data_IF_328304186892
#
_entry.id   IF_328304186892
#
_cell.length_a   1.000
_cell.length_b   1.000
_cell.length_c   1.000
_cell.angle_alpha   90.00
_cell.angle_beta   90.00
_cell.angle_gamma   90.00
#
_symmetry.space_group_name_H-M   'P 1'
#
loop_
_entity.id
_entity.type
_entity.pdbx_description
1 polymer ?
#
# COMPACT_ATOMS: atom_id res chain seq x y z
N UNK A 1 2.14 -9.25 7.80
CA UNK A 1 0.81 -8.06 7.59
C UNK A 1 0.65 -6.96 7.21
N UNK A 2 0.09 -6.62 6.77
CA UNK A 2 -0.53 -5.74 5.91
C UNK A 2 -0.46 -4.57 6.80
N UNK A 3 -0.94 -4.81 8.00
CA UNK A 3 -0.94 -3.82 9.50
C UNK A 3 0.64 -3.52 10.03
N UNK A 4 1.10 -4.35 10.04
CA UNK A 4 2.90 -4.32 9.88
C UNK A 4 3.50 -3.53 8.87
N UNK A 5 3.09 -3.90 7.88
CA UNK A 5 4.24 -2.96 6.88
C UNK A 5 3.61 -1.87 6.80
N UNK A 6 2.00 -1.20 6.77
CA UNK A 6 1.94 0.34 7.29
C UNK A 6 2.13 0.77 8.26
N UNK A 7 2.19 0.36 9.48
CA UNK A 7 3.33 0.71 10.72
C UNK A 7 4.49 1.16 10.41
N UNK A 8 5.48 -0.15 9.70
CA UNK A 8 6.77 0.39 9.46
C UNK A 8 6.92 1.60 8.19
N UNK A 9 6.11 1.78 7.30
CA UNK A 9 6.23 2.74 6.44
C UNK A 9 5.62 4.26 7.35
N UNK A 10 4.84 4.16 7.68
CA UNK A 10 4.62 5.28 8.64
C UNK A 10 5.59 6.05 9.33
N UNK A 11 6.29 4.55 10.36
CA UNK A 11 7.22 5.49 10.78
C UNK A 11 8.78 5.51 10.03
N UNK A 12 9.38 5.01 9.03
CA UNK A 12 9.89 5.66 8.49
C UNK A 12 9.65 6.54 7.77
N UNK A 13 8.30 7.12 7.59
CA UNK A 13 8.55 8.52 6.52
C UNK A 13 8.44 9.38 7.82
N UNK A 14 8.11 8.82 8.79
CA UNK A 14 7.92 10.22 10.11
C UNK A 14 9.41 10.63 10.50
N UNK A 15 10.57 9.54 10.35
CA UNK A 15 11.74 9.76 10.55
C UNK A 15 12.27 9.94 8.86
N UNK A 16 11.89 10.13 8.14
CA UNK A 16 12.36 10.53 6.89
C UNK A 16 13.23 9.78 5.90
N UNK A 17 13.27 8.75 6.43
CA UNK A 17 13.97 6.90 5.91
C UNK A 17 12.90 6.95 4.30
N UNK A 18 12.04 7.23 4.04
CA UNK A 18 11.22 6.92 2.80
C UNK A 18 11.50 7.99 1.91
N UNK A 19 11.85 7.98 0.40
CA UNK A 19 11.70 9.19 -0.50
C UNK A 19 10.21 9.24 -0.99
N UNK A 20 9.58 9.87 -1.89
CA UNK A 20 8.46 10.39 -2.19
C UNK A 20 8.65 9.22 -3.67
N UNK A 21 9.50 8.70 -4.14
CA UNK A 21 9.30 7.89 -5.40
C UNK A 21 9.29 6.12 -4.69
N UNK A 22 10.00 6.21 -3.29
CA UNK A 22 9.26 4.80 -2.60
C UNK A 22 7.96 4.76 -2.46
N UNK A 23 7.60 5.78 -2.09
CA UNK A 23 6.06 5.56 -1.49
C UNK A 23 5.41 5.61 -3.49
N UNK A 24 5.92 6.07 -4.04
CA UNK A 24 4.97 6.03 -5.64
C UNK A 24 5.61 4.45 -6.07
N UNK A 25 6.34 4.21 -5.72
CA UNK A 25 6.44 2.24 -6.34
C UNK A 25 5.71 1.71 -5.30
N UNK A 26 6.09 1.63 -3.88
CA UNK A 26 4.53 0.81 -3.37
C UNK A 26 3.08 1.17 -3.79
N UNK A 27 2.70 2.05 -4.54
CA UNK A 27 1.61 2.43 -4.54
C UNK A 27 1.29 1.79 -5.98
N UNK A 28 2.10 1.42 -7.06
CA UNK A 28 2.29 0.92 -8.30
C UNK A 28 1.89 -0.55 -7.66
N UNK A 29 2.64 -1.02 -7.08
CA UNK A 29 2.94 -2.41 -6.63
C UNK A 29 1.51 -3.25 -6.37
N UNK A 30 0.72 -2.08 -4.92
CA UNK A 30 -0.87 -2.29 -4.34
C UNK A 30 -1.61 -2.03 -5.68
N UNK A 31 -1.36 -0.93 -6.72
CA UNK A 31 -2.24 -1.01 -7.74
C UNK A 31 -3.08 -2.48 -8.52
N UNK A 32 -1.48 -3.15 -9.20
CA UNK A 32 -1.26 -3.96 -9.76
C UNK A 32 -1.99 -5.19 -8.54
N UNK A 33 -1.59 -5.40 -7.51
CA UNK A 33 -1.91 -6.03 -6.44
C UNK A 33 -3.78 -5.88 -6.40
N UNK A 34 -3.88 -5.04 -6.22
CA UNK A 34 -5.73 -4.74 -6.37
C UNK A 34 -6.17 -5.24 -7.63
N UNK A 35 -5.36 -4.88 -8.75
CA UNK A 35 -5.90 -5.44 -10.26
C UNK A 35 -6.23 -7.00 -10.11
N UNK A 36 -5.17 -7.65 -9.39
CA UNK A 36 -5.29 -9.18 -9.74
C UNK A 36 -6.08 -9.77 -9.13
N UNK A 37 -6.30 -9.27 -7.53
CA UNK A 37 -6.93 -10.02 -6.62
C UNK A 37 -8.71 -9.05 -6.94
N UNK A 38 -8.48 -8.72 -7.61
CA UNK A 38 -10.32 -7.99 -8.49
C UNK A 38 -10.59 -9.45 -9.49
N UNK A 39 -9.95 -9.30 -10.37
CA UNK A 39 -9.85 -10.84 -11.85
C UNK A 39 -9.59 -11.73 -11.12
N UNK A 40 -9.32 -12.31 -9.95
CA UNK A 40 -9.50 -13.36 -9.33
C UNK A 40 -10.79 -13.69 -8.48
N UNK A 41 -11.38 -12.80 -7.60
CA UNK A 41 -12.45 -12.54 -7.26
C UNK A 41 -12.10 -12.37 -6.08
N UNK A 42 -11.01 -11.96 -4.96
CA UNK A 42 -11.36 -12.11 -3.99
C UNK A 42 -11.18 -10.58 -3.12
N UNK A 43 -12.13 -10.76 -3.04
CA UNK A 43 -12.79 -8.70 -2.86
C UNK A 43 -11.72 -8.35 -1.24
N UNK A 44 -11.69 -9.49 -0.53
CA UNK A 44 -11.19 -8.69 0.60
C UNK A 44 -9.75 -8.78 0.44
N UNK A 45 -8.83 -9.44 -0.50
CA UNK A 45 -7.68 -8.88 -1.08
C UNK A 45 -7.77 -7.52 -1.51
N UNK A 46 -8.52 -7.52 -1.96
CA UNK A 46 -8.75 -6.29 -2.90
C UNK A 46 -8.95 -4.94 -1.89
N UNK A 47 -9.75 -5.53 -0.99
CA UNK A 47 -10.57 -4.39 0.08
C UNK A 47 -9.31 -3.92 0.80
N UNK A 48 -8.12 -4.76 1.64
CA UNK A 48 -7.39 -4.67 2.34
C UNK A 48 -6.32 -3.90 1.40
N UNK A 49 -6.25 -4.05 0.43
CA UNK A 49 -5.18 -3.33 -0.70
C UNK A 49 -5.62 -2.49 -0.82
N UNK A 50 -6.57 -2.01 -1.19
CA UNK A 50 -7.03 -0.55 -1.27
C UNK A 50 -6.97 0.58 -0.45
N UNK A 51 -7.29 -0.15 1.12
CA UNK A 51 -6.85 0.59 2.15
C UNK A 51 -5.62 1.25 2.44
N UNK A 52 -4.72 0.26 1.65
CA UNK A 52 -3.10 0.56 2.25
C UNK A 52 -2.92 1.58 0.84
N UNK A 53 -3.43 1.52 -0.03
CA UNK A 53 -2.93 2.43 -0.89
C UNK A 53 -3.68 4.10 -1.12
N UNK A 54 -5.08 3.70 -0.61
CA UNK A 54 -5.44 4.84 0.16
C UNK A 54 -4.63 5.70 1.09
N UNK A 55 -4.14 4.92 2.23
CA UNK A 55 -3.26 5.30 3.35
C UNK A 55 -1.73 6.08 2.61
N UNK A 56 -1.07 5.16 1.76
CA UNK A 56 -0.10 5.72 1.11
C UNK A 56 -0.61 7.18 0.10
N UNK A 57 -1.76 7.40 -0.47
CA UNK A 57 -1.98 8.51 -1.17
C UNK A 57 -2.11 9.77 -0.52
N UNK A 58 -2.20 9.67 0.90
CA UNK A 58 -2.23 10.95 2.28
C UNK A 58 -1.00 11.35 1.95
N UNK A 59 0.05 10.48 1.66
CA UNK A 59 1.68 10.94 1.83
C UNK A 59 1.69 12.35 1.16
#
# INVERSE_FOLDING_TARGET
TMMHAKQEIEQRAQYGTYSLDTVENWMDILKNFMKEQYEVGNLQGYMNAKQYYDFLSEF
#
